data_IF_658717427093
#
_entry.id   IF_658717427093
#
_cell.length_a   1.000
_cell.length_b   1.000
_cell.length_c   1.000
_cell.angle_alpha   90.00
_cell.angle_beta   90.00
_cell.angle_gamma   90.00
#
_symmetry.space_group_name_H-M   'P 1'
#
loop_
_entity.id
_entity.type
_entity.pdbx_description
1 polymer ?
#
# COMPACT_ATOMS: atom_id res chain seq x y z
N UNK A 1 13.10 -17.26 -6.80
CA UNK A 1 13.39 -16.44 -6.25
C UNK A 1 12.32 -16.21 -5.26
N UNK A 2 12.31 -15.26 -4.58
CA UNK A 2 10.92 -15.00 -3.63
C UNK A 2 10.05 -13.77 -4.34
N UNK A 3 9.11 -13.96 -4.16
CA UNK A 3 8.00 -12.53 -4.67
C UNK A 3 8.53 -10.98 -4.02
N UNK A 4 8.15 -10.07 -4.90
CA UNK A 4 8.56 -8.82 -4.08
C UNK A 4 7.03 -7.89 -4.45
N UNK A 5 6.84 -7.56 -3.44
CA UNK A 5 5.98 -6.49 -3.19
C UNK A 5 6.64 -4.84 -2.85
N UNK A 6 5.81 -4.51 -3.24
CA UNK A 6 6.41 -2.30 -3.00
C UNK A 6 5.06 -2.28 -2.33
N UNK A 7 5.25 -1.64 -1.15
CA UNK A 7 4.40 -0.71 -0.55
C UNK A 7 4.79 1.01 -0.61
N UNK A 8 3.61 1.88 -1.37
CA UNK A 8 3.86 3.26 -1.23
C UNK A 8 3.01 3.69 -0.55
N UNK A 9 3.74 4.22 -0.07
CA UNK A 9 3.84 4.76 1.60
C UNK A 9 4.25 4.82 3.32
N UNK A 10 5.14 4.61 3.36
CA UNK A 10 5.13 4.68 4.97
C UNK A 10 4.42 5.00 6.28
N UNK A 11 3.46 5.46 5.41
CA UNK A 11 2.18 5.95 6.93
C UNK A 11 2.26 4.72 7.72
N UNK A 12 0.82 5.02 8.76
CA UNK A 12 0.20 3.89 9.29
C UNK A 12 -0.11 2.92 8.51
N UNK A 13 -1.12 2.72 7.55
CA UNK A 13 -1.54 1.84 6.78
C UNK A 13 -0.56 0.91 6.05
N UNK A 14 0.49 1.91 5.27
CA UNK A 14 1.48 1.45 4.61
C UNK A 14 2.65 -0.18 5.30
N UNK A 15 2.89 0.69 6.80
CA UNK A 15 3.98 0.09 7.39
C UNK A 15 3.14 -0.72 8.06
N UNK A 16 1.72 -1.29 8.67
CA UNK A 16 1.51 -1.99 8.97
C UNK A 16 1.21 -3.06 7.87
N UNK A 17 0.88 -2.71 6.82
CA UNK A 17 0.71 -3.52 5.61
C UNK A 17 2.24 -4.27 5.28
N UNK A 18 3.37 -3.63 5.18
CA UNK A 18 4.23 -3.98 5.03
C UNK A 18 5.14 -5.27 6.24
N UNK A 19 4.56 -5.28 7.63
CA UNK A 19 4.53 -5.73 8.55
C UNK A 19 3.87 -7.10 8.23
N UNK A 20 2.94 -7.33 7.88
CA UNK A 20 1.84 -8.34 7.69
C UNK A 20 2.53 -9.24 6.92
N UNK A 21 3.00 -8.45 5.48
CA UNK A 21 3.61 -9.18 4.65
C UNK A 21 4.87 -9.90 4.89
N UNK A 22 5.96 -9.38 5.66
CA UNK A 22 7.05 -10.14 6.36
C UNK A 22 6.75 -10.77 7.32
N UNK A 23 6.11 -10.64 8.39
CA UNK A 23 5.45 -11.89 9.78
C UNK A 23 4.84 -12.89 8.80
N UNK A 24 4.27 -12.74 7.76
CA UNK A 24 3.62 -13.90 7.10
C UNK A 24 4.63 -14.84 5.95
N UNK A 25 5.92 -14.01 6.06
CA UNK A 25 6.92 -14.81 5.00
C UNK A 25 5.82 -14.63 3.14
N UNK A 26 5.40 -13.25 3.31
CA UNK A 26 4.65 -13.41 1.63
C UNK A 26 5.38 -13.40 0.34
N UNK A 27 6.52 -11.99 1.03
CA UNK A 27 7.17 -11.74 -0.45
C UNK A 27 8.22 -10.75 0.85
N UNK A 28 9.29 -10.55 -0.02
CA UNK A 28 10.49 -9.52 0.19
C UNK A 28 9.64 -7.99 0.21
N UNK A 29 9.63 -7.43 0.48
CA UNK A 29 9.39 -5.94 1.02
C UNK A 29 9.78 -4.82 0.66
N UNK A 30 9.75 -3.73 -0.24
CA UNK A 30 9.96 -2.28 -0.72
C UNK A 30 9.23 -1.64 -0.39
N UNK A 31 9.43 -0.64 0.92
CA UNK A 31 8.43 0.39 1.37
C UNK A 31 9.11 1.73 0.54
N UNK A 32 8.33 2.30 -0.28
CA UNK A 32 8.54 4.04 -0.58
C UNK A 32 7.68 4.73 0.04
N UNK A 33 8.46 5.83 0.09
CA UNK A 33 7.74 7.11 0.86
C UNK A 33 8.98 8.29 0.02
N UNK A 34 7.62 9.58 -0.15
CA UNK A 34 9.02 11.18 -0.07
C UNK A 34 9.29 11.10 0.63
N UNK A 35 9.31 10.79 2.27
CA UNK A 35 10.65 11.18 3.23
C UNK A 35 11.22 9.70 3.28
N UNK A 36 12.39 9.68 2.84
CA UNK A 36 13.55 9.01 2.60
C UNK A 36 13.59 7.98 4.13
N UNK A 37 14.08 9.37 5.10
CA UNK A 37 14.14 8.75 6.56
C UNK A 37 13.13 7.91 7.16
N UNK A 38 11.66 8.17 6.81
CA UNK A 38 10.70 7.57 7.54
C UNK A 38 10.88 5.85 6.85
N UNK A 39 10.63 6.21 5.12
CA UNK A 39 10.68 4.53 4.23
C UNK A 39 12.01 3.78 5.09
N UNK A 40 13.07 4.48 5.12
CA UNK A 40 14.51 3.43 5.94
C UNK A 40 14.19 3.07 7.26
N UNK A 41 13.94 4.21 8.37
CA UNK A 41 13.57 4.16 9.48
C UNK A 41 12.22 2.51 9.86
N UNK A 42 11.24 2.74 9.38
CA UNK A 42 10.21 1.86 9.58
C UNK A 42 10.62 0.25 8.75
N UNK A 43 11.55 0.33 7.87
CA UNK A 43 12.26 -0.92 7.04
C UNK A 43 13.02 -1.36 8.06
N UNK A 44 14.19 -0.55 8.68
CA UNK A 44 15.05 -1.54 9.56
C UNK A 44 14.45 -1.65 10.85
N UNK A 45 13.40 -0.91 11.30
CA UNK A 45 12.45 -1.46 12.38
C UNK A 45 12.13 -3.09 12.12
N UNK A 46 11.38 -3.28 10.97
CA UNK A 46 10.73 -4.35 10.54
C UNK A 46 11.69 -5.11 10.26
N UNK A 47 13.22 -4.97 9.91
CA UNK A 47 13.64 -5.93 10.05
C UNK A 47 14.44 -6.65 11.05
N UNK A 48 14.54 -5.99 12.09
CA UNK A 48 15.06 -6.03 13.46
C UNK A 48 14.33 -6.85 14.04
N UNK A 49 13.33 -7.07 13.95
CA UNK A 49 12.04 -7.24 14.57
C UNK A 49 11.75 -8.93 13.90
N UNK A 50 12.65 -9.13 12.88
CA UNK A 50 12.63 -10.86 12.04
C UNK A 50 13.12 -11.57 12.77
N UNK A 51 14.27 -11.85 13.44
CA UNK A 51 14.60 -12.56 14.18
C UNK A 51 14.03 -12.62 15.77
N UNK A 52 13.57 -12.10 16.07
CA UNK A 52 12.60 -12.49 17.35
C UNK A 52 10.96 -13.02 16.17
N UNK A 53 10.65 -12.75 15.50
CA UNK A 53 9.26 -13.10 14.71
C UNK A 53 9.21 -14.42 13.92
N UNK A 54 10.76 -14.46 13.74
CA UNK A 54 11.26 -15.70 13.20
C UNK A 54 10.28 -15.82 11.24
N UNK A 55 10.49 -14.56 11.07
CA UNK A 55 10.58 -14.28 9.39
C UNK A 55 12.64 -13.99 9.01
N UNK A 56 12.63 -14.01 7.52
CA UNK A 56 13.72 -13.77 7.39
C UNK A 56 13.69 -12.81 5.79
N UNK A 57 12.42 -12.44 5.53
CA UNK A 57 12.10 -11.58 4.48
C UNK A 57 13.18 -10.57 4.15
N UNK A 58 13.39 -10.13 3.35
CA UNK A 58 13.93 -8.85 3.11
C UNK A 58 13.05 -7.29 3.08
N UNK A 59 13.62 -6.77 3.79
CA UNK A 59 12.88 -5.62 3.80
C UNK A 59 13.07 -3.91 3.52
N UNK A 60 13.55 -3.39 2.60
CA UNK A 60 13.68 -2.20 1.84
C UNK A 60 12.90 -0.79 2.11
N UNK A 61 13.89 0.33 2.73
CA UNK A 61 12.61 1.25 2.70
C UNK A 61 13.76 2.77 1.23
N UNK A 62 13.08 3.14 0.68
CA UNK A 62 13.50 4.46 -0.20
C UNK A 62 12.62 5.27 0.11
N UNK A 63 13.07 6.07 -1.35
CA UNK A 63 12.35 7.15 -1.84
C UNK A 63 12.57 6.99 -3.60
N UNK A 64 13.18 6.08 -4.18
CA UNK A 64 13.95 5.88 -5.48
C UNK A 64 12.81 4.96 -5.35
N UNK A 65 11.69 4.97 -6.67
CA UNK A 65 11.14 3.83 -7.75
C UNK A 65 11.98 2.88 -8.06
N UNK A 66 13.31 3.02 -8.51
CA UNK A 66 14.49 2.14 -9.12
C UNK A 66 14.36 1.25 -8.18
N UNK A 67 14.25 0.64 -6.59
CA UNK A 67 14.10 0.05 -5.38
C UNK A 67 12.99 -1.05 -5.84
N UNK A 68 11.77 -0.29 -6.60
CA UNK A 68 10.70 -1.00 -6.62
C UNK A 68 10.56 -1.73 -7.66
N UNK A 69 11.80 -1.95 -8.75
CA UNK A 69 11.58 -2.40 -9.90
C UNK A 69 11.59 -3.84 -10.22
N UNK A 70 10.49 -4.44 -10.90
CA UNK A 70 9.97 -5.78 -11.17
C UNK A 70 9.31 -6.07 -9.91
N UNK A 71 8.51 -5.49 -9.37
CA UNK A 71 7.44 -5.86 -8.36
C UNK A 71 6.34 -6.87 -8.58
N UNK A 72 5.76 -7.59 -8.31
CA UNK A 72 4.90 -8.56 -8.43
C UNK A 72 4.17 -7.74 -8.13
N UNK A 73 3.72 -7.48 -6.98
CA UNK A 73 2.30 -6.54 -6.62
C UNK A 73 2.78 -4.97 -6.32
N UNK A 74 2.09 -4.12 -6.39
CA UNK A 74 2.44 -2.76 -5.19
C UNK A 74 0.87 -2.49 -4.82
N UNK A 75 1.15 -1.85 -3.83
CA UNK A 75 -0.02 -1.49 -2.85
C UNK A 75 0.21 0.07 -2.46
N UNK A 76 -0.65 0.65 -3.39
CA UNK A 76 -1.05 2.27 -3.10
C UNK A 76 -1.80 2.38 -1.98
N UNK A 77 -0.97 3.18 -0.69
CA UNK A 77 -1.33 3.51 0.13
C UNK A 77 -1.07 5.13 0.55
N UNK A 78 -0.12 5.46 -0.38
CA UNK A 78 -0.19 6.84 0.04
C UNK A 78 -1.57 8.03 -0.66
N UNK A 79 -1.55 9.19 -0.05
CA UNK A 79 -2.49 10.05 -0.01
C UNK A 79 -2.73 11.14 1.00
N UNK A 80 -2.92 12.16 0.78
CA UNK A 80 -3.14 12.72 1.72
C UNK A 80 -4.27 13.09 3.59
N UNK A 81 -4.46 12.93 4.16
CA UNK A 81 -5.51 12.72 5.01
C UNK A 81 -6.26 13.73 4.72
N UNK A 82 -7.64 13.55 4.78
CA UNK A 82 -8.64 14.59 5.01
C UNK A 82 -8.06 15.86 6.52
N UNK A 83 -7.93 16.82 5.81
CA UNK A 83 -7.99 18.11 6.85
C UNK A 83 -9.31 19.00 7.10
N UNK A 84 -9.10 19.27 8.41
CA UNK A 84 -10.42 20.26 8.76
C UNK A 84 -10.56 21.38 7.76
N UNK A 85 -12.16 21.43 7.49
CA UNK A 85 -12.02 22.38 6.39
C UNK A 85 -12.09 21.99 4.85
N UNK A 86 -11.08 20.99 4.87
CA UNK A 86 -11.49 20.70 3.38
C UNK A 86 -13.19 19.49 2.70
N UNK A 87 -13.38 20.17 1.53
CA UNK A 87 -14.39 19.25 1.18
C UNK A 87 -13.61 17.82 0.74
N UNK A 88 -14.94 16.97 0.06
CA UNK A 88 -14.47 15.55 -0.68
C UNK A 88 -13.96 16.03 -2.12
N UNK A 89 -14.23 16.78 -2.53
CA UNK A 89 -13.27 17.15 -3.86
C UNK A 89 -11.94 17.87 -4.06
N UNK A 90 -11.77 18.52 -2.72
CA UNK A 90 -10.56 18.61 -2.51
C UNK A 90 -9.60 18.18 -2.49
N UNK A 91 -10.12 16.93 -1.50
CA UNK A 91 -9.35 15.52 -0.77
C UNK A 91 -9.05 14.82 -2.27
N UNK A 92 -10.16 14.97 -3.49
CA UNK A 92 -9.69 14.16 -4.22
C UNK A 92 -8.92 14.61 -5.39
N UNK A 93 -8.90 15.56 -5.44
CA UNK A 93 -7.88 16.91 -6.33
C UNK A 93 -6.71 16.14 -6.13
N UNK A 94 -6.36 16.76 -4.84
CA UNK A 94 -5.17 16.40 -4.09
C UNK A 94 -4.56 14.71 -4.35
N UNK A 95 -5.32 14.11 -3.72
CA UNK A 95 -5.27 12.48 -3.90
C UNK A 95 -5.19 12.05 -5.61
N UNK A 96 -5.94 12.57 -6.28
CA UNK A 96 -5.19 12.43 -8.22
C UNK A 96 -3.94 12.75 -8.23
N UNK A 97 -3.42 13.75 -7.84
CA UNK A 97 -2.06 14.47 -8.16
C UNK A 97 -1.30 13.25 -7.62
N UNK A 98 -1.22 13.11 -6.31
CA UNK A 98 -0.84 11.83 -5.53
C UNK A 98 -0.10 10.44 -6.55
N UNK A 99 -1.55 10.16 -7.13
CA UNK A 99 -1.70 9.02 -7.53
C UNK A 99 -1.56 8.50 -9.07
N UNK A 100 -1.72 10.09 -9.60
CA UNK A 100 -0.86 9.71 -10.98
C UNK A 100 0.26 10.05 -10.77
N UNK A 101 1.14 10.68 -9.92
CA UNK A 101 2.59 10.45 -10.25
C UNK A 101 3.17 9.32 -9.30
N UNK A 102 2.61 8.65 -8.44
CA UNK A 102 2.67 7.19 -8.25
C UNK A 102 2.37 6.32 -9.39
N UNK A 103 1.86 6.43 -9.90
CA UNK A 103 1.09 5.40 -11.05
C UNK A 103 2.12 5.60 -12.24
N UNK A 104 2.59 6.91 -12.66
CA UNK A 104 3.69 7.01 -13.40
C UNK A 104 5.03 6.17 -13.65
N UNK A 105 5.73 6.28 -11.97
CA UNK A 105 6.69 5.38 -11.31
C UNK A 105 6.40 4.27 -11.50
N UNK A 106 5.16 3.68 -11.25
CA UNK A 106 5.36 2.08 -11.15
C UNK A 106 4.87 1.95 -12.88
N UNK A 107 4.03 2.19 -13.00
CA UNK A 107 4.57 1.69 -14.54
C UNK A 107 5.51 1.74 -15.17
N UNK A 108 6.82 2.43 -14.83
CA UNK A 108 8.19 2.41 -15.70
C UNK A 108 9.19 1.60 -14.93
N UNK A 109 8.95 1.49 -13.53
CA UNK A 109 9.65 0.15 -12.43
C UNK A 109 9.21 -0.98 -12.90
N UNK A 110 7.48 -1.35 -13.09
CA UNK A 110 6.90 -2.42 -12.31
C UNK A 110 5.99 -2.91 -13.65
N UNK A 111 6.13 -2.73 -14.67
CA UNK A 111 5.14 -2.65 -15.49
C UNK A 111 3.93 -4.08 -15.81
N UNK A 112 4.57 -5.08 -15.46
CA UNK A 112 3.68 -6.16 -14.64
C UNK A 112 3.23 -6.35 -13.47
N UNK A 113 3.31 -5.95 -12.72
CA UNK A 113 2.63 -5.92 -11.03
C UNK A 113 1.13 -5.57 -11.15
N UNK A 114 0.71 -6.42 -10.43
CA UNK A 114 -0.45 -6.34 -9.97
C UNK A 114 -0.80 -5.33 -8.98
N UNK A 115 -1.53 -4.28 -9.50
CA UNK A 115 -1.76 -2.69 -8.58
C UNK A 115 -3.19 -3.01 -7.16
N UNK A 116 -2.96 -2.85 -6.21
CA UNK A 116 -3.88 -2.40 -5.04
C UNK A 116 -4.08 -1.27 -4.60
N UNK A 117 -4.81 -0.27 -4.92
CA UNK A 117 -5.36 0.66 -4.26
C UNK A 117 -6.11 0.78 -2.89
N UNK A 118 -5.53 1.01 -2.13
CA UNK A 118 -5.95 1.53 -0.67
C UNK A 118 -6.15 2.98 -0.63
N UNK A 119 -5.60 3.92 -1.17
CA UNK A 119 -5.88 5.25 -1.06
C UNK A 119 -7.07 5.77 -1.17
N UNK A 120 -7.57 6.68 -0.64
CA UNK A 120 -9.04 7.24 -0.44
C UNK A 120 -8.86 8.62 -1.51
N UNK A 121 -10.22 9.04 -1.99
CA UNK A 121 -11.59 8.02 -2.06
C UNK A 121 -11.20 7.23 -2.71
N UNK A 122 -11.35 5.28 -2.60
CA UNK A 122 -10.69 4.10 -3.23
C UNK A 122 -11.23 3.97 -4.52
N UNK A 123 -12.83 4.01 -4.74
CA UNK A 123 -12.86 4.00 -6.11
C UNK A 123 -12.57 5.03 -7.17
N UNK A 124 -12.53 6.16 -7.08
CA UNK A 124 -11.61 7.24 -7.60
C UNK A 124 -10.26 6.92 -7.63
N UNK A 125 -9.64 6.35 -6.55
CA UNK A 125 -8.27 6.57 -6.75
C UNK A 125 -8.01 4.97 -7.76
N UNK A 126 -9.10 4.14 -7.83
CA UNK A 126 -8.59 3.10 -8.54
C UNK A 126 -8.94 3.50 -10.13
N UNK A 127 -9.69 4.12 -10.10
CA UNK A 127 -10.67 4.39 -11.66
C UNK A 127 -9.29 4.78 -12.44
N UNK A 128 -9.18 5.94 -11.68
CA UNK A 128 -7.95 7.00 -12.12
C UNK A 128 -6.79 5.80 -12.70
N UNK A 129 -6.14 5.23 -11.24
CA UNK A 129 -4.93 3.89 -11.49
C UNK A 129 -5.07 3.18 -12.46
N UNK A 130 -5.98 2.91 -12.60
CA UNK A 130 -6.45 2.36 -14.08
C UNK A 130 -6.35 2.72 -15.18
N UNK A 131 -6.78 3.70 -15.48
CA UNK A 131 -7.08 4.76 -16.72
C UNK A 131 -5.45 5.19 -17.09
N UNK A 132 -4.38 5.50 -15.56
CA UNK A 132 -3.16 6.10 -16.38
C UNK A 132 -2.19 4.97 -16.46
N UNK A 133 -2.91 3.74 -15.42
CA UNK A 133 -1.65 2.72 -15.44
C UNK A 133 -1.44 2.35 -17.15
N UNK A 134 -2.58 1.91 -17.92
CA UNK A 134 -2.68 1.16 -19.05
C UNK A 134 -2.59 -0.45 -18.62
N UNK A 135 -3.18 -0.76 -17.29
CA UNK A 135 -2.81 -2.11 -16.79
C UNK A 135 -4.41 -2.88 -17.05
N UNK A 136 -3.69 -4.26 -17.45
CA UNK A 136 -5.41 -5.33 -17.87
C UNK A 136 -6.11 -4.87 -16.41
N UNK A 137 -7.39 -4.74 -16.44
CA UNK A 137 -8.52 -4.30 -15.38
C UNK A 137 -8.25 -5.28 -14.43
N UNK A 138 -7.94 -6.35 -14.73
CA UNK A 138 -7.36 -7.89 -13.93
C UNK A 138 -6.44 -7.60 -13.06
N UNK A 139 -5.31 -6.62 -13.27
CA UNK A 139 -4.52 -6.46 -12.47
C UNK A 139 -4.60 -5.29 -11.46
N UNK A 140 -5.43 -4.76 -11.94
CA UNK A 140 -5.77 -2.98 -11.04
C UNK A 140 -7.05 -3.39 -9.86
N UNK A 141 -6.93 -2.82 -8.85
CA UNK A 141 -7.75 -3.71 -7.64
C UNK A 141 -7.76 -2.35 -6.61
N UNK A 142 -9.09 -2.35 -6.27
CA UNK A 142 -9.60 -1.15 -5.02
C UNK A 142 -9.30 -2.22 -3.82
N UNK A 143 -8.79 -2.14 -3.04
CA UNK A 143 -9.06 -2.57 -1.57
C UNK A 143 -10.13 -1.59 -0.16
N UNK A 144 -11.09 -2.49 -0.06
CA UNK A 144 -12.05 -1.46 0.98
C UNK A 144 -13.34 -2.33 1.52
N UNK A 145 -13.85 -3.21 1.02
CA UNK A 145 -15.17 -3.96 1.34
C UNK A 145 -14.33 -5.15 2.29
N UNK A 146 -13.64 -5.87 2.34
CA UNK A 146 -13.05 -6.70 3.21
C UNK A 146 -12.49 -5.96 4.47
N UNK A 147 -12.12 -4.89 4.70
CA UNK A 147 -12.10 -4.28 6.19
C UNK A 147 -13.43 -4.26 6.88
N UNK A 148 -14.65 -3.25 5.54
CA UNK A 148 -16.02 -3.21 6.36
C UNK A 148 -16.70 -4.31 6.29
N UNK A 149 -16.31 -5.07 5.56
CA UNK A 149 -17.04 -6.46 6.13
C UNK A 149 -16.37 -7.04 7.27
N UNK A 150 -15.03 -7.12 8.16
CA UNK A 150 -14.49 -7.21 9.00
C UNK A 150 -15.06 -6.50 9.85
N UNK A 151 -15.34 -5.18 9.46
CA UNK A 151 -16.00 -4.48 11.04
C UNK A 151 -16.92 -4.68 11.12
N UNK A 152 -18.02 -4.97 10.34
CA UNK A 152 -19.27 -5.68 10.33
C UNK A 152 -19.07 -6.69 11.01
N UNK A 153 -18.56 -7.68 10.71
CA UNK A 153 -18.59 -9.02 11.48
C UNK A 153 -18.39 -9.06 12.72
N UNK A 154 -17.26 -8.23 13.00
CA UNK A 154 -16.48 -8.07 14.54
C UNK A 154 -17.90 -7.30 15.45
N UNK A 155 -19.02 -6.30 14.82
CA UNK A 155 -19.22 -5.58 15.90
C UNK A 155 -20.77 -6.35 16.35
N UNK A 156 -21.26 -7.37 15.10
CA UNK A 156 -21.99 -8.22 15.28
C UNK A 156 -21.58 -9.44 16.36
N UNK A 157 -20.25 -9.83 16.45
CA UNK A 157 -19.89 -10.85 17.34
C UNK A 157 -20.03 -10.43 18.43
N UNK A 158 -19.74 -9.09 18.95
CA UNK A 158 -19.79 -8.71 19.97
C UNK A 158 -21.36 -8.18 20.85
N UNK A 159 -22.05 -7.96 19.79
CA UNK A 159 -23.71 -7.80 20.22
C UNK A 159 -24.29 -9.10 21.00
N UNK A 160 -23.86 -10.40 20.15
CA UNK A 160 -24.14 -12.01 20.00
C UNK A 160 -24.06 -12.43 20.97
N UNK A 161 -22.41 -11.56 21.79
CA UNK A 161 -21.38 -12.75 22.50
C UNK A 161 -21.10 -13.86 21.95
N UNK A 162 -20.17 -13.69 20.94
CA UNK A 162 -19.45 -15.03 20.01
C UNK A 162 -18.26 -14.57 19.43
N UNK A 163 -17.43 -15.28 19.35
CA UNK A 163 -16.14 -15.21 18.68
C UNK A 163 -16.04 -15.65 16.87
#
# INVERSE_FOLDING_TARGET
MRKKVTVVGAGFVGSTCAHWIAAKQLADVVLIDIFEGVAKGKALDLSQAGPVEGYDVSITGSSDYADAANSDVVILTSGAPRKPGMTREDLVAVNADITAQNIEAIKATSPNAFLIVVSNPMDTMTTLAHKLSGFPKERVMGQGGVLDAARYRTFIAREIGCS
#
